data_IF_432963986744
#
_entry.id   IF_432963986744
#
_cell.length_a   1.000
_cell.length_b   1.000
_cell.length_c   1.000
_cell.angle_alpha   90.00
_cell.angle_beta   90.00
_cell.angle_gamma   90.00
#
_symmetry.space_group_name_H-M   'P 1'
#
loop_
_entity.id
_entity.type
_entity.pdbx_description
1 polymer ?
#
# COMPACT_ATOMS: atom_id res chain seq x y z
N UNK A 1 -68.99 56.30 14.77
CA UNK A 1 -67.88 56.15 13.85
C UNK A 1 -67.57 55.22 13.08
N UNK A 2 -67.92 55.00 12.16
CA UNK A 2 -67.52 53.35 10.65
C UNK A 2 -65.75 54.31 11.30
N UNK A 3 -64.55 53.01 11.59
CA UNK A 3 -63.43 53.34 11.11
C UNK A 3 -63.26 53.11 9.25
N UNK A 4 -62.85 53.90 8.66
CA UNK A 4 -63.37 53.79 7.16
C UNK A 4 -62.05 52.70 7.04
N UNK A 5 -62.22 51.52 6.12
CA UNK A 5 -60.91 50.89 5.52
C UNK A 5 -59.82 51.60 4.88
N UNK A 6 -58.65 51.78 5.82
CA UNK A 6 -57.87 52.36 5.56
C UNK A 6 -56.29 51.72 5.59
N UNK A 7 -55.90 51.19 4.71
CA UNK A 7 -54.74 50.44 4.89
C UNK A 7 -54.14 50.59 5.89
N UNK A 8 -53.99 51.33 6.77
CA UNK A 8 -53.37 51.02 8.12
C UNK A 8 -54.17 51.06 9.21
N UNK A 9 -54.98 50.26 9.02
CA UNK A 9 -55.92 49.61 9.80
C UNK A 9 -55.91 48.25 9.98
N UNK A 10 -54.91 48.03 8.77
CA UNK A 10 -54.53 46.45 8.26
C UNK A 10 -53.23 45.69 8.82
N UNK A 11 -52.49 46.75 9.48
CA UNK A 11 -51.09 46.72 10.15
C UNK A 11 -50.63 46.63 11.26
N UNK A 12 -50.23 46.07 11.57
CA UNK A 12 -49.91 45.62 13.01
C UNK A 12 -49.45 46.43 14.31
N UNK A 13 -49.87 47.22 14.95
CA UNK A 13 -49.60 48.08 16.29
C UNK A 13 -49.16 47.67 17.66
N UNK A 14 -48.09 48.25 18.03
CA UNK A 14 -47.41 47.90 18.84
C UNK A 14 -47.46 49.43 19.61
N UNK A 15 -47.90 48.93 20.68
CA UNK A 15 -47.36 49.80 22.24
C UNK A 15 -46.01 50.05 22.82
N UNK A 16 -45.09 51.33 22.45
CA UNK A 16 -43.72 51.53 22.89
C UNK A 16 -44.12 51.79 24.22
N UNK A 17 -43.36 51.37 25.67
CA UNK A 17 -42.80 51.98 26.48
C UNK A 17 -41.90 52.98 26.68
N UNK A 18 -41.67 54.24 26.66
CA UNK A 18 -40.10 54.92 26.25
C UNK A 18 -39.78 55.39 27.48
N UNK A 19 -38.02 55.55 27.26
CA UNK A 19 -37.68 55.83 29.08
C UNK A 19 -37.68 57.56 28.52
N UNK A 20 -37.65 58.11 29.80
CA UNK A 20 -38.52 59.01 30.14
C UNK A 20 -37.55 60.44 28.96
N UNK A 21 -37.97 61.20 27.99
CA UNK A 21 -37.28 61.99 27.18
C UNK A 21 -37.23 61.42 25.78
N UNK A 22 -37.06 60.09 25.95
CA UNK A 22 -36.56 59.23 24.64
C UNK A 22 -38.02 59.63 23.14
N UNK A 23 -39.12 59.54 23.60
CA UNK A 23 -40.46 60.23 22.89
C UNK A 23 -40.27 61.10 22.21
N UNK A 24 -39.43 62.44 23.07
CA UNK A 24 -39.57 63.82 22.52
C UNK A 24 -38.25 64.21 21.84
N UNK A 25 -37.15 63.27 22.16
CA UNK A 25 -36.18 63.20 20.99
C UNK A 25 -36.49 62.57 19.70
N UNK A 26 -37.47 61.54 19.59
CA UNK A 26 -37.82 61.12 18.38
C UNK A 26 -38.92 62.12 17.81
N UNK A 27 -39.58 62.23 18.76
CA UNK A 27 -40.85 63.50 17.48
C UNK A 27 -39.61 64.60 17.14
N UNK A 28 -38.62 64.88 17.86
CA UNK A 28 -37.78 66.08 17.22
C UNK A 28 -37.05 65.55 15.84
N UNK A 29 -36.42 64.46 15.83
CA UNK A 29 -35.88 63.88 15.21
C UNK A 29 -36.92 63.47 13.63
N UNK A 30 -37.91 62.77 14.05
CA UNK A 30 -39.51 62.79 12.82
C UNK A 30 -39.94 64.29 12.59
N UNK A 31 -39.51 65.46 12.81
CA UNK A 31 -40.30 66.63 12.79
C UNK A 31 -39.01 67.30 11.57
N UNK A 32 -37.18 67.40 12.36
CA UNK A 32 -36.35 67.61 11.32
C UNK A 32 -36.63 67.08 10.08
N UNK A 33 -36.45 65.79 9.94
CA UNK A 33 -36.34 64.81 9.51
C UNK A 33 -37.80 64.55 7.91
N UNK A 34 -38.81 65.59 8.13
CA UNK A 34 -40.12 65.79 8.24
C UNK A 34 -41.21 64.26 8.36
N UNK A 35 -41.11 63.65 8.87
CA UNK A 35 -41.62 62.40 8.61
C UNK A 35 -42.65 62.10 10.15
N UNK A 36 -43.27 61.39 9.87
CA UNK A 36 -44.23 61.54 11.31
C UNK A 36 -43.27 60.17 11.87
N UNK A 37 -43.60 60.23 13.40
CA UNK A 37 -42.95 59.42 14.49
C UNK A 37 -42.55 57.97 14.15
N UNK A 38 -44.07 57.60 13.34
CA UNK A 38 -44.11 56.01 13.57
C UNK A 38 -42.72 56.08 11.85
N UNK A 39 -43.19 56.91 11.01
CA UNK A 39 -42.23 56.56 9.97
C UNK A 39 -40.40 56.92 10.08
N UNK A 40 -40.24 57.47 11.30
CA UNK A 40 -39.17 57.65 11.94
C UNK A 40 -38.57 56.37 12.55
N UNK A 41 -39.66 56.23 12.81
CA UNK A 41 -39.16 54.72 14.00
C UNK A 41 -38.98 53.73 12.90
N UNK A 42 -39.63 53.61 11.99
CA UNK A 42 -39.84 52.51 10.92
C UNK A 42 -38.61 52.75 10.34
N UNK A 43 -38.67 53.94 9.67
CA UNK A 43 -36.75 54.10 9.06
C UNK A 43 -35.74 53.70 10.44
N UNK A 44 -35.43 53.76 10.99
CA UNK A 44 -34.51 53.76 12.12
C UNK A 44 -34.40 51.94 11.96
N UNK A 45 -35.26 51.51 12.39
CA UNK A 45 -35.18 49.87 12.46
C UNK A 45 -34.76 49.72 10.89
N UNK A 46 -35.15 50.17 10.04
CA UNK A 46 -34.82 49.30 8.38
C UNK A 46 -33.06 49.87 8.12
N UNK A 47 -32.84 50.63 8.85
CA UNK A 47 -30.94 51.22 8.88
C UNK A 47 -30.45 50.35 9.52
N UNK A 48 -31.38 49.18 10.73
CA UNK A 48 -30.57 48.31 11.51
C UNK A 48 -31.45 46.63 11.10
N UNK A 49 -30.85 46.50 9.75
CA UNK A 49 -31.46 45.13 9.60
C UNK A 49 -30.97 43.80 10.15
N UNK A 50 -29.62 44.06 10.50
CA UNK A 50 -29.11 43.06 11.79
C UNK A 50 -29.86 42.86 12.79
N UNK A 51 -30.79 43.90 12.83
CA UNK A 51 -31.76 43.29 14.60
C UNK A 51 -33.00 42.87 14.24
N UNK A 52 -33.31 42.77 12.89
CA UNK A 52 -34.09 41.59 12.22
C UNK A 52 -33.68 40.38 11.91
N UNK A 53 -32.67 40.65 11.26
CA UNK A 53 -32.37 39.08 10.41
C UNK A 53 -31.16 38.51 11.16
N UNK A 54 -30.65 38.81 12.46
CA UNK A 54 -29.73 38.49 13.11
C UNK A 54 -30.29 36.78 13.47
N UNK A 55 -31.18 36.77 14.20
CA UNK A 55 -31.45 35.27 14.44
C UNK A 55 -31.55 34.09 13.07
N UNK A 56 -31.48 34.61 11.92
CA UNK A 56 -32.15 33.89 11.00
C UNK A 56 -30.65 33.52 10.68
N UNK A 57 -29.89 34.72 10.52
CA UNK A 57 -27.74 34.35 9.60
C UNK A 57 -27.71 33.30 10.90
N UNK A 58 -27.68 33.36 12.85
CA UNK A 58 -27.03 32.87 13.21
C UNK A 58 -27.16 31.49 13.17
N UNK A 59 -28.74 31.14 13.10
CA UNK A 59 -29.33 29.53 12.64
C UNK A 59 -28.62 29.05 10.98
N UNK A 60 -28.93 30.20 10.15
CA UNK A 60 -28.32 29.21 9.14
C UNK A 60 -26.26 29.10 9.32
N UNK A 61 -25.67 30.02 9.91
CA UNK A 61 -25.12 29.67 10.03
C UNK A 61 -23.83 28.68 11.38
N UNK A 62 -25.21 28.08 11.98
CA UNK A 62 -24.99 26.79 12.89
C UNK A 62 -25.35 25.73 12.11
N UNK A 63 -25.98 25.67 11.06
CA UNK A 63 -26.88 24.77 10.51
C UNK A 63 -25.37 24.65 9.27
N UNK A 64 -24.67 25.54 8.77
CA UNK A 64 -23.52 25.70 7.58
C UNK A 64 -22.17 24.96 8.39
N UNK A 65 -21.95 25.33 9.72
CA UNK A 65 -20.67 24.74 10.26
C UNK A 65 -20.88 23.49 10.64
N UNK A 66 -22.03 23.02 11.22
CA UNK A 66 -22.18 21.58 11.25
C UNK A 66 -22.08 20.82 9.91
N UNK A 67 -22.53 21.06 8.84
CA UNK A 67 -22.48 20.42 7.67
C UNK A 67 -21.60 20.53 6.91
N UNK A 68 -20.54 21.73 7.39
CA UNK A 68 -18.86 22.04 7.37
C UNK A 68 -17.92 20.98 7.76
N UNK A 69 -18.43 20.57 9.39
CA UNK A 69 -17.64 19.94 9.91
C UNK A 69 -18.10 18.25 9.72
N UNK A 70 -19.17 18.28 9.58
CA UNK A 70 -19.11 16.49 8.93
C UNK A 70 -18.52 16.36 7.61
N UNK A 71 -18.60 17.18 6.48
CA UNK A 71 -17.53 16.83 5.12
C UNK A 71 -16.01 16.91 5.61
N UNK A 72 -15.75 17.59 6.53
CA UNK A 72 -14.42 17.85 6.92
C UNK A 72 -14.05 16.52 7.89
N UNK A 73 -14.77 15.77 8.92
CA UNK A 73 -15.07 14.57 9.16
C UNK A 73 -14.57 13.47 8.34
N UNK A 74 -15.88 13.43 7.29
CA UNK A 74 -15.77 11.98 6.20
C UNK A 74 -14.41 11.99 5.72
N UNK A 75 -14.11 13.42 5.11
CA UNK A 75 -12.88 13.73 4.46
C UNK A 75 -11.27 12.89 5.15
N UNK A 76 -11.42 13.40 6.62
CA UNK A 76 -10.47 12.93 7.44
C UNK A 76 -10.72 11.40 7.21
N UNK A 77 -11.53 10.24 7.67
CA UNK A 77 -11.56 9.44 7.73
C UNK A 77 -11.28 8.61 6.43
N UNK A 78 -11.57 9.36 5.22
CA UNK A 78 -10.99 8.62 3.76
C UNK A 78 -9.51 9.15 3.86
N UNK A 79 -9.17 9.82 4.10
CA UNK A 79 -7.65 9.75 3.66
C UNK A 79 -6.50 9.54 4.64
N UNK A 80 -7.36 9.05 5.99
CA UNK A 80 -5.93 8.57 6.98
C UNK A 80 -6.45 6.98 6.57
N UNK A 81 -7.77 5.87 6.05
CA UNK A 81 -7.73 5.18 4.90
C UNK A 81 -6.92 5.21 4.29
N UNK A 82 -6.71 6.27 3.21
CA UNK A 82 -5.95 6.31 2.12
C UNK A 82 -4.81 6.05 2.23
N UNK A 83 -4.16 7.09 3.60
CA UNK A 83 -2.62 6.96 4.27
C UNK A 83 -2.15 5.13 5.06
N UNK A 84 -3.13 4.63 5.17
CA UNK A 84 -2.97 3.33 5.76
C UNK A 84 -2.82 2.51 4.34
N UNK A 85 -3.57 2.37 3.32
CA UNK A 85 -3.13 1.71 2.15
C UNK A 85 -1.94 1.91 1.61
N UNK A 86 -1.58 3.50 1.34
CA UNK A 86 -0.70 3.65 0.73
C UNK A 86 0.84 2.97 1.73
N UNK A 87 0.65 3.49 2.74
CA UNK A 87 1.83 2.37 4.07
C UNK A 87 1.87 0.78 3.61
N UNK A 88 0.63 -0.21 3.23
CA UNK A 88 0.75 -1.16 3.35
C UNK A 88 1.71 -1.17 1.73
N UNK A 89 0.81 -0.74 0.47
CA UNK A 89 1.64 -0.97 -0.31
C UNK A 89 3.01 -0.42 -0.65
N UNK A 90 3.76 0.24 0.45
CA UNK A 90 4.72 0.69 0.36
C UNK A 90 5.92 -0.50 0.98
N UNK A 91 5.06 -1.04 1.74
CA UNK A 91 6.28 -1.91 2.40
C UNK A 91 5.71 -3.63 1.48
N UNK A 92 4.34 -3.85 1.02
CA UNK A 92 4.77 -5.17 -0.43
C UNK A 92 5.96 -4.71 -1.15
N UNK A 93 5.89 -3.26 -1.63
CA UNK A 93 7.23 -3.14 -2.69
C UNK A 93 8.69 -3.06 -2.47
N UNK A 94 8.81 -2.19 -0.82
CA UNK A 94 9.85 -3.06 -0.61
C UNK A 94 10.54 -4.37 -0.67
N UNK A 95 9.54 -5.47 -0.04
CA UNK A 95 9.71 -6.76 0.20
C UNK A 95 9.85 -7.39 -1.10
N UNK A 96 8.82 -7.03 -1.99
CA UNK A 96 9.33 -7.66 -3.41
C UNK A 96 10.44 -7.02 -3.80
N UNK A 97 11.48 -5.64 -3.90
CA UNK A 97 12.28 -5.07 -4.11
C UNK A 97 13.33 -5.91 -3.70
N UNK A 98 13.37 -6.50 -2.02
CA UNK A 98 14.20 -7.04 -1.46
C UNK A 98 14.41 -8.62 -1.76
N UNK A 99 13.28 -8.95 -2.32
CA UNK A 99 13.24 -10.17 -3.25
C UNK A 99 13.93 -10.08 -4.46
N UNK A 100 13.83 -9.36 -5.35
CA UNK A 100 14.43 -8.81 -6.81
C UNK A 100 15.51 -9.31 -6.91
N UNK A 101 16.47 -8.19 -5.65
CA UNK A 101 17.92 -7.94 -5.16
C UNK A 101 18.62 -9.74 -5.44
N UNK A 102 17.52 -10.41 -4.27
CA UNK A 102 18.26 -11.33 -3.76
C UNK A 102 18.52 -12.54 -5.22
N UNK A 103 17.16 -12.40 -5.76
CA UNK A 103 17.14 -13.13 -7.07
C UNK A 103 18.36 -12.94 -7.78
N UNK A 104 18.82 -11.28 -8.27
CA UNK A 104 19.40 -11.17 -9.22
C UNK A 104 20.94 -11.28 -8.66
N UNK A 105 21.23 -11.29 -7.13
CA UNK A 105 22.78 -12.05 -7.01
C UNK A 105 22.68 -13.62 -6.95
N UNK A 106 21.58 -14.09 -6.86
CA UNK A 106 21.70 -15.67 -6.90
C UNK A 106 22.00 -15.57 -8.35
N UNK A 107 21.09 -15.33 -9.27
CA UNK A 107 21.99 -15.05 -10.89
C UNK A 107 22.82 -14.90 -11.33
N UNK A 108 23.80 -13.84 -10.51
CA UNK A 108 24.97 -13.60 -10.73
C UNK A 108 26.06 -14.78 -10.52
N UNK A 109 25.74 -15.30 -9.09
CA UNK A 109 26.20 -16.70 -8.87
C UNK A 109 26.56 -17.41 -9.71
N UNK A 110 24.81 -17.47 -10.12
CA UNK A 110 24.36 -19.02 -10.94
C UNK A 110 25.30 -18.74 -12.46
N UNK A 111 25.70 -17.73 -12.93
CA UNK A 111 26.44 -17.12 -14.18
C UNK A 111 27.83 -17.51 -14.02
N UNK A 112 28.51 -16.87 -12.95
CA UNK A 112 29.52 -17.08 -12.66
C UNK A 112 30.05 -18.51 -12.57
N UNK A 113 29.34 -19.26 -12.08
CA UNK A 113 29.89 -20.52 -11.84
C UNK A 113 29.60 -21.37 -12.96
N UNK A 114 28.43 -20.94 -13.92
CA UNK A 114 28.28 -21.48 -15.34
C UNK A 114 29.84 -21.23 -16.42
N UNK A 115 30.30 -19.70 -16.18
CA UNK A 115 30.70 -19.07 -17.09
C UNK A 115 32.80 -20.48 -16.40
N UNK A 116 32.86 -21.06 -15.29
CA UNK A 116 33.88 -21.17 -14.32
C UNK A 116 33.86 -23.06 -15.56
N UNK A 117 32.29 -23.22 -15.33
CA UNK A 117 32.13 -24.71 -15.51
C UNK A 117 32.21 -24.79 -17.15
N UNK A 118 32.24 -23.93 -17.97
CA UNK A 118 32.66 -23.83 -19.26
C UNK A 118 33.80 -24.18 -19.22
N UNK A 119 34.66 -23.11 -18.46
CA UNK A 119 36.27 -23.35 -19.22
C UNK A 119 36.81 -24.38 -18.53
N UNK A 120 36.61 -24.90 -17.73
CA UNK A 120 36.46 -26.69 -17.39
C UNK A 120 36.03 -27.31 -18.09
N UNK A 121 35.04 -27.40 -18.56
CA UNK A 121 34.89 -28.04 -20.18
C UNK A 121 35.68 -28.20 -21.20
N UNK A 122 35.90 -26.86 -21.27
CA UNK A 122 36.88 -26.59 -22.91
C UNK A 122 38.54 -27.56 -22.25
N UNK A 123 39.40 -26.59 -20.92
CA UNK A 123 40.03 -27.54 -20.66
C UNK A 123 40.15 -28.66 -20.57
N UNK A 124 39.27 -29.57 -20.28
CA UNK A 124 38.72 -31.30 -20.23
C UNK A 124 38.97 -31.65 -21.54
N UNK A 125 38.12 -30.87 -22.63
CA UNK A 125 37.82 -31.52 -24.01
C UNK A 125 39.47 -30.99 -24.89
N UNK A 126 40.35 -30.11 -24.17
CA UNK A 126 41.38 -30.14 -24.44
C UNK A 126 42.83 -30.98 -23.92
N UNK A 127 42.38 -31.37 -22.86
CA UNK A 127 43.45 -32.29 -22.20
C UNK A 127 43.16 -33.39 -22.75
N UNK A 128 42.16 -33.88 -23.43
CA UNK A 128 41.38 -35.56 -23.85
C UNK A 128 41.87 -35.42 -25.33
N UNK A 129 41.67 -34.27 -26.09
CA UNK A 129 42.82 -34.21 -27.36
C UNK A 129 44.31 -33.89 -27.64
N UNK A 130 44.60 -33.92 -26.19
CA UNK A 130 46.07 -33.81 -25.79
C UNK A 130 46.99 -35.78 -25.61
N UNK A 131 46.09 -35.91 -24.89
CA UNK A 131 46.46 -37.66 -24.63
C UNK A 131 45.70 -38.19 -25.83
N UNK A 132 44.75 -37.92 -26.82
CA UNK A 132 44.33 -38.68 -27.90
C UNK A 132 45.26 -38.45 -29.27
N UNK A 133 46.75 -37.49 -28.67
CA UNK A 133 47.26 -37.52 -29.60
C UNK A 133 48.17 -37.87 -29.11
N UNK A 134 48.60 -38.10 -28.15
CA UNK A 134 50.19 -38.83 -27.59
C UNK A 134 49.38 -40.51 -27.78
N UNK A 135 48.52 -40.78 -27.89
CA UNK A 135 47.95 -42.07 -27.99
C UNK A 135 47.40 -42.47 -29.53
N UNK A 136 48.69 -41.83 -30.19
CA UNK A 136 48.65 -42.34 -32.00
C UNK A 136 49.35 -43.26 -31.95
N UNK A 137 49.53 -44.37 -32.74
CA UNK A 137 49.31 -45.55 -32.33
C UNK A 137 50.97 -46.21 -31.72
N UNK A 138 51.68 -46.41 -30.86
CA UNK A 138 52.71 -47.36 -30.47
C UNK A 138 51.94 -48.64 -29.97
N UNK A 139 51.84 -49.75 -31.05
CA UNK A 139 51.36 -50.87 -31.04
C UNK A 139 49.83 -51.13 -31.00
N UNK A 140 49.48 -51.58 -31.96
CA UNK A 140 47.88 -52.38 -31.77
C UNK A 140 48.60 -53.68 -30.11
N UNK A 141 47.72 -52.97 -29.42
CA UNK A 141 48.25 -54.61 -28.29
C UNK A 141 47.35 -55.56 -28.87
N UNK A 142 48.32 -56.47 -29.04
CA UNK A 142 48.19 -57.87 -29.47
C UNK A 142 46.84 -58.43 -28.82
N UNK A 143 45.87 -58.50 -28.92
CA UNK A 143 44.61 -59.10 -28.04
C UNK A 143 44.72 -60.58 -27.96
N UNK A 144 45.94 -61.34 -27.43
CA UNK A 144 45.90 -62.41 -27.14
C UNK A 144 44.71 -62.73 -26.87
N UNK A 145 43.91 -63.82 -27.53
CA UNK A 145 43.24 -64.63 -27.06
C UNK A 145 42.93 -65.60 -25.93
N UNK A 146 44.27 -65.48 -25.28
CA UNK A 146 44.48 -66.14 -24.01
C UNK A 146 43.13 -65.67 -22.58
N UNK A 147 42.19 -66.15 -21.98
CA UNK A 147 41.29 -65.47 -21.11
C UNK A 147 42.37 -65.19 -20.03
N UNK A 148 42.22 -64.19 -19.28
CA UNK A 148 42.64 -63.89 -18.29
C UNK A 148 42.92 -64.90 -17.26
N UNK A 149 44.02 -65.32 -16.92
CA UNK A 149 43.72 -66.31 -15.62
C UNK A 149 43.19 -65.92 -14.80
N UNK A 150 41.99 -66.71 -13.93
CA UNK A 150 41.15 -67.10 -12.93
C UNK A 150 41.84 -65.47 -11.66
N UNK A 151 42.92 -66.14 -11.13
CA UNK A 151 43.68 -65.43 -10.39
C UNK A 151 44.02 -63.63 -10.66
N UNK A 152 44.11 -63.69 -12.01
CA UNK A 152 44.42 -62.42 -12.53
C UNK A 152 43.09 -61.42 -12.28
N UNK A 153 41.87 -62.00 -12.86
CA UNK A 153 40.79 -61.75 -12.90
C UNK A 153 40.25 -61.14 -11.57
N UNK A 154 40.37 -62.07 -10.51
CA UNK A 154 40.09 -62.06 -9.17
C UNK A 154 40.56 -60.72 -8.46
N UNK A 155 42.07 -60.79 -8.83
CA UNK A 155 42.73 -59.42 -8.24
C UNK A 155 42.54 -58.35 -8.75
N UNK A 156 41.82 -57.88 -10.38
CA UNK A 156 41.31 -56.80 -10.67
C UNK A 156 40.10 -56.24 -10.68
N UNK A 157 39.10 -57.33 -10.56
CA UNK A 157 37.83 -57.17 -10.24
C UNK A 157 37.26 -57.99 -9.13
N UNK A 158 38.06 -58.47 -8.19
CA UNK A 158 37.44 -59.20 -6.88
C UNK A 158 36.75 -58.00 -5.77
N UNK A 159 37.24 -57.16 -6.05
CA UNK A 159 37.29 -55.79 -5.02
C UNK A 159 35.57 -54.93 -5.77
N UNK A 160 36.00 -55.07 -6.90
CA UNK A 160 34.48 -54.31 -7.87
C UNK A 160 33.54 -55.44 -7.49
N UNK A 161 33.53 -56.70 -7.37
CA UNK A 161 32.18 -57.95 -7.25
C UNK A 161 32.27 -57.23 -5.67
N UNK A 162 32.97 -57.03 -4.63
CA UNK A 162 32.26 -57.51 -3.68
C UNK A 162 32.06 -55.68 -2.54
N UNK A 163 32.36 -54.77 -3.82
CA UNK A 163 31.37 -53.41 -3.54
C UNK A 163 30.19 -53.76 -4.06
N UNK A 164 30.10 -54.36 -5.24
CA UNK A 164 28.86 -54.68 -5.97
C UNK A 164 27.93 -55.63 -5.10
N UNK A 165 28.18 -56.69 -4.61
CA UNK A 165 27.55 -57.12 -3.82
C UNK A 165 27.29 -56.18 -2.06
N UNK A 166 27.76 -55.64 -1.68
CA UNK A 166 27.41 -54.69 -0.72
C UNK A 166 26.54 -53.73 -0.77
N UNK A 167 26.49 -53.27 -1.94
CA UNK A 167 25.31 -52.02 -2.92
C UNK A 167 24.47 -52.63 -2.90
N UNK A 168 23.81 -54.23 -3.42
CA UNK A 168 22.84 -54.92 -4.00
C UNK A 168 22.10 -55.82 -2.65
N UNK A 169 23.04 -55.91 -1.53
CA UNK A 169 22.33 -56.11 -0.12
C UNK A 169 21.78 -54.86 0.42
N UNK A 170 22.24 -53.47 0.41
CA UNK A 170 21.82 -52.22 0.64
C UNK A 170 20.54 -51.87 -0.24
N UNK A 171 20.62 -52.03 -1.36
CA UNK A 171 19.68 -51.80 -2.20
C UNK A 171 18.22 -52.64 -1.76
N UNK A 172 18.33 -54.13 -1.51
CA UNK A 172 17.34 -55.20 -1.41
C UNK A 172 16.49 -55.44 -0.11
N UNK A 173 17.25 -54.12 1.26
CA UNK A 173 15.99 -54.04 2.14
C UNK A 173 16.05 -55.18 3.18
N UNK A 174 16.99 -55.58 3.49
CA UNK A 174 17.40 -56.43 5.02
C UNK A 174 17.86 -55.93 6.13
N UNK A 175 17.32 -54.80 6.38
CA UNK A 175 17.62 -54.33 7.88
C UNK A 175 18.41 -55.33 9.05
N UNK A 176 19.17 -55.00 9.41
CA UNK A 176 20.37 -55.60 10.37
C UNK A 176 18.94 -55.93 11.56
N UNK A 177 18.83 -56.59 11.97
CA UNK A 177 17.75 -56.46 13.52
C UNK A 177 18.64 -56.87 15.07
N UNK A 178 19.53 -55.15 14.66
CA UNK A 178 20.65 -55.17 16.11
C UNK A 178 20.79 -53.73 16.39
N UNK A 179 19.29 -52.95 16.76
CA UNK A 179 19.62 -51.78 17.42
C UNK A 179 18.00 -51.38 18.58
N UNK A 180 18.02 -52.17 19.07
CA UNK A 180 17.37 -52.42 20.38
C UNK A 180 18.08 -53.07 22.10
N UNK A 181 19.35 -51.87 22.59
CA UNK A 181 19.25 -51.55 23.98
C UNK A 181 19.74 -49.99 23.96
#
# INVERSE_FOLDING_TARGET
MARGDFPSAKQDQFMLRFPDGMRDRLKEAAENHGRSMNAEIVAILEEHPRLVTLPMDVSYLKMENARLRAEIDEARISRDKALADNAALRHLLNENHDAAVADEETISVIEKRFSELKDQIEYLEKLKSELLALAKPSDEPVISDTPLSSELFDKLFGDMRDRLDRIERKVDGRSDPESSK
#
